data_IF_345209260561
#
_entry.id   IF_345209260561
#
_cell.length_a   1.000
_cell.length_b   1.000
_cell.length_c   1.000
_cell.angle_alpha   90.00
_cell.angle_beta   90.00
_cell.angle_gamma   90.00
#
_symmetry.space_group_name_H-M   'P 1'
#
loop_
_entity.id
_entity.type
_entity.pdbx_description
1 polymer ?
#
# COMPACT_ATOMS: atom_id res chain seq x y z
N UNK A 1 3.28 58.61 1.68
CA UNK A 1 3.07 57.13 2.42
C UNK A 1 3.62 56.77 3.70
N UNK A 2 3.34 57.59 4.71
CA UNK A 2 3.36 57.84 6.33
C UNK A 2 4.08 55.45 6.68
N UNK A 3 4.87 55.68 6.67
CA UNK A 3 5.79 54.55 7.76
C UNK A 3 5.53 54.04 8.49
N UNK A 4 4.23 53.21 9.26
CA UNK A 4 3.75 53.21 10.41
C UNK A 4 5.18 52.13 10.99
N UNK A 5 6.06 52.94 11.23
CA UNK A 5 6.91 52.17 12.71
C UNK A 5 6.62 51.22 13.44
N UNK A 6 7.03 49.99 13.34
CA UNK A 6 6.51 49.17 14.35
C UNK A 6 6.32 49.02 15.82
N UNK A 7 5.31 49.81 16.33
CA UNK A 7 5.46 49.93 18.08
C UNK A 7 4.69 51.01 18.72
N UNK A 8 4.33 51.94 17.62
CA UNK A 8 2.96 52.44 18.21
C UNK A 8 2.13 52.24 17.97
N UNK A 9 1.30 51.64 19.52
CA UNK A 9 -0.18 50.60 19.75
C UNK A 9 0.03 49.90 19.54
N UNK A 10 0.96 48.49 19.16
CA UNK A 10 0.89 47.47 19.54
C UNK A 10 1.61 46.91 21.51
N UNK A 11 0.52 45.83 21.61
CA UNK A 11 1.05 45.23 22.84
C UNK A 11 2.31 45.11 23.50
N UNK A 12 2.92 45.37 24.40
CA UNK A 12 4.12 45.19 24.62
C UNK A 12 4.07 43.85 26.48
N UNK A 13 4.51 42.86 25.87
CA UNK A 13 4.75 42.29 26.78
C UNK A 13 6.24 42.30 27.52
N UNK A 14 6.67 42.41 28.87
CA UNK A 14 8.57 42.18 29.49
C UNK A 14 8.40 40.85 29.20
N UNK A 15 9.54 40.56 28.52
CA UNK A 15 9.83 39.06 28.59
C UNK A 15 11.31 38.74 29.51
N UNK A 16 11.27 37.93 30.71
CA UNK A 16 12.36 37.57 31.24
C UNK A 16 13.11 36.61 31.11
N UNK A 17 14.35 36.77 29.91
CA UNK A 17 14.88 35.60 29.34
C UNK A 17 16.02 34.74 30.74
N UNK A 18 16.00 33.26 30.65
CA UNK A 18 17.32 33.02 31.44
C UNK A 18 18.34 33.51 30.65
N UNK A 19 19.63 33.37 31.53
CA UNK A 19 21.29 33.65 30.97
C UNK A 19 21.29 33.19 29.76
N UNK A 20 21.80 34.05 28.93
CA UNK A 20 22.31 33.65 27.69
C UNK A 20 21.14 32.97 26.32
N UNK A 21 20.05 33.66 26.70
CA UNK A 21 18.94 33.18 25.90
C UNK A 21 18.61 34.05 24.89
N UNK A 22 18.56 35.59 25.22
CA UNK A 22 18.43 36.59 25.23
C UNK A 22 19.70 36.98 23.72
N UNK A 23 20.99 37.00 24.43
CA UNK A 23 22.43 37.00 23.23
C UNK A 23 21.76 35.41 22.01
N UNK A 24 21.15 34.45 22.39
CA UNK A 24 21.08 33.79 20.92
C UNK A 24 20.04 34.37 20.22
N UNK A 25 18.85 34.53 21.00
CA UNK A 25 17.83 35.35 20.17
C UNK A 25 18.26 36.20 19.16
N UNK A 26 19.47 36.82 19.95
CA UNK A 26 19.80 37.96 19.13
C UNK A 26 20.71 38.05 17.84
N UNK A 27 21.84 36.47 17.83
CA UNK A 27 22.86 36.14 17.14
C UNK A 27 21.59 35.62 15.92
N UNK A 28 20.43 34.66 16.11
CA UNK A 28 19.65 34.57 15.29
C UNK A 28 19.07 35.39 14.50
N UNK A 29 18.53 36.45 15.33
CA UNK A 29 17.87 37.59 14.43
C UNK A 29 18.60 38.20 13.51
N UNK A 30 20.18 38.59 13.70
CA UNK A 30 21.64 39.17 13.42
C UNK A 30 21.75 38.20 12.07
N UNK A 31 22.09 36.98 12.49
CA UNK A 31 22.24 36.20 10.77
C UNK A 31 20.89 35.91 10.18
N UNK A 32 19.89 36.20 10.53
CA UNK A 32 18.63 36.76 9.14
C UNK A 32 18.60 37.80 8.80
N UNK A 33 19.52 38.82 9.35
CA UNK A 33 19.13 40.70 9.10
C UNK A 33 18.07 41.13 9.60
N UNK A 34 17.39 40.50 10.43
CA UNK A 34 15.96 41.26 10.93
C UNK A 34 15.88 41.58 12.48
N UNK A 35 15.20 42.35 12.58
CA UNK A 35 15.32 42.53 14.30
C UNK A 35 14.29 41.50 15.04
N UNK A 36 15.00 41.59 16.26
CA UNK A 36 14.92 40.68 17.68
C UNK A 36 13.33 40.29 17.91
N UNK A 37 12.73 41.52 17.71
CA UNK A 37 11.28 41.18 18.04
C UNK A 37 10.64 40.57 16.88
N UNK A 38 11.07 40.90 15.32
CA UNK A 38 10.78 40.23 14.26
C UNK A 38 10.86 38.70 14.29
N UNK A 39 11.81 37.88 15.24
CA UNK A 39 12.80 36.75 15.13
C UNK A 39 11.62 36.05 16.05
N UNK A 40 11.49 36.78 17.35
CA UNK A 40 10.92 36.32 18.48
C UNK A 40 9.33 36.05 17.91
N UNK A 41 8.77 36.68 16.95
CA UNK A 41 7.12 36.66 16.53
C UNK A 41 7.30 35.21 15.37
N UNK A 42 8.58 35.58 14.83
CA UNK A 42 8.50 34.01 13.88
C UNK A 42 8.90 32.52 14.75
N UNK A 43 9.53 32.74 15.61
CA UNK A 43 9.65 31.74 16.55
C UNK A 43 8.41 30.78 17.20
N UNK A 44 7.70 32.57 17.80
CA UNK A 44 6.32 32.41 18.30
C UNK A 44 5.04 31.75 17.54
N UNK A 45 5.00 32.31 16.18
CA UNK A 45 4.23 31.90 14.83
C UNK A 45 4.28 30.04 14.63
N UNK A 46 5.80 30.19 14.35
CA UNK A 46 5.96 29.11 13.76
C UNK A 46 6.09 27.65 15.28
N UNK A 47 6.03 27.89 16.58
CA UNK A 47 5.79 26.79 17.91
C UNK A 47 4.42 26.91 17.85
N UNK A 48 3.78 28.12 17.67
CA UNK A 48 2.43 27.83 17.32
C UNK A 48 1.13 27.34 16.11
N UNK A 49 2.07 27.02 14.88
CA UNK A 49 1.84 26.62 14.12
C UNK A 49 1.89 25.33 14.08
N UNK A 50 3.09 25.04 14.16
CA UNK A 50 3.27 23.59 14.26
C UNK A 50 3.42 22.97 15.67
N UNK A 51 2.67 23.32 16.43
CA UNK A 51 1.76 23.07 17.65
C UNK A 51 0.44 22.50 17.59
N UNK A 52 0.11 22.83 16.21
CA UNK A 52 -1.06 22.37 15.26
C UNK A 52 -1.24 21.37 14.62
N UNK A 53 0.29 20.74 14.26
CA UNK A 53 -0.01 19.62 13.46
C UNK A 53 -0.99 18.65 14.70
N UNK A 54 -2.06 18.40 13.97
CA UNK A 54 -2.80 17.56 14.49
C UNK A 54 -2.32 16.19 14.42
N UNK A 55 -1.18 15.92 15.62
CA UNK A 55 -1.01 14.63 15.56
C UNK A 55 -1.94 13.55 15.24
N UNK A 56 -3.22 13.61 16.10
CA UNK A 56 -3.79 12.72 16.38
C UNK A 56 -4.79 12.56 15.29
N UNK A 57 -4.72 13.67 14.66
CA UNK A 57 -5.45 13.43 13.07
C UNK A 57 -4.70 12.87 11.86
N UNK A 58 -3.56 13.04 12.21
CA UNK A 58 -2.38 12.00 11.30
C UNK A 58 -2.18 10.23 11.90
N UNK A 59 -2.80 10.64 13.42
CA UNK A 59 -2.74 9.06 13.53
C UNK A 59 -4.17 8.28 12.67
N UNK A 60 -5.02 9.40 13.38
CA UNK A 60 -6.46 8.06 12.81
C UNK A 60 -6.53 8.67 11.23
N UNK A 61 -5.72 9.52 10.29
CA UNK A 61 -5.42 8.50 9.15
C UNK A 61 -4.38 7.85 9.20
N UNK A 62 -3.51 7.26 9.75
CA UNK A 62 -2.48 6.10 9.09
C UNK A 62 -3.57 5.12 9.82
N UNK A 63 -4.24 5.27 10.85
CA UNK A 63 -5.26 3.30 11.14
C UNK A 63 -6.26 3.40 9.92
N UNK A 64 -6.95 4.85 9.57
CA UNK A 64 -8.03 4.64 8.39
C UNK A 64 -7.10 3.94 6.93
N UNK A 65 -5.89 4.81 6.76
CA UNK A 65 -5.42 3.86 5.53
C UNK A 65 -4.92 2.48 5.55
N UNK A 66 -4.52 2.17 7.14
CA UNK A 66 -4.42 0.62 7.14
C UNK A 66 -5.59 -0.16 7.38
N UNK A 67 -6.36 -0.07 7.74
CA UNK A 67 -7.92 -0.38 7.49
C UNK A 67 -8.36 -0.29 6.03
N UNK A 68 -8.12 0.64 5.37
CA UNK A 68 -8.49 0.32 3.90
C UNK A 68 -7.64 -0.79 2.85
N UNK A 69 -6.29 -0.56 3.14
CA UNK A 69 -5.32 -1.57 2.63
C UNK A 69 -5.17 -2.84 2.92
N UNK A 70 -6.07 -2.85 4.24
CA UNK A 70 -6.56 -4.39 4.69
C UNK A 70 -7.49 -4.57 4.18
N UNK A 71 -8.88 -4.13 3.42
CA UNK A 71 -9.76 -4.31 3.05
C UNK A 71 -9.85 -4.70 1.72
N UNK A 72 -9.07 -3.98 0.60
CA UNK A 72 -8.64 -4.17 -0.64
C UNK A 72 -7.53 -5.10 -0.47
N UNK A 73 -6.93 -5.40 0.25
CA UNK A 73 -6.28 -7.03 -0.01
C UNK A 73 -6.82 -8.23 0.06
N UNK A 74 -7.70 -7.88 0.90
CA UNK A 74 -8.41 -8.95 1.35
C UNK A 74 -9.59 -8.82 -0.23
N UNK A 75 -10.05 -7.91 -0.48
CA UNK A 75 -10.76 -8.02 -2.23
C UNK A 75 -10.03 -8.64 -3.13
N UNK A 76 -8.64 -8.07 -3.43
CA UNK A 76 -7.72 -8.79 -3.69
C UNK A 76 -7.70 -10.38 -3.91
N UNK A 77 -7.99 -10.49 -2.97
CA UNK A 77 -7.46 -12.19 -2.77
C UNK A 77 -8.70 -12.95 -3.04
N UNK A 78 -10.08 -12.43 -2.73
CA UNK A 78 -11.29 -13.06 -3.19
C UNK A 78 -11.22 -13.35 -4.57
N UNK A 79 -10.72 -11.87 -5.17
CA UNK A 79 -10.94 -11.76 -7.25
C UNK A 79 -9.75 -12.43 -7.52
N UNK A 80 -8.90 -13.06 -6.85
CA UNK A 80 -7.49 -13.89 -7.72
C UNK A 80 -8.07 -15.24 -6.98
N UNK A 81 -8.97 -15.72 -6.21
CA UNK A 81 -9.63 -16.82 -5.98
C UNK A 81 -10.70 -16.97 -7.15
N UNK A 82 -11.38 -15.88 -7.01
CA UNK A 82 -12.78 -16.41 -8.24
C UNK A 82 -11.95 -16.69 -9.51
N UNK A 83 -10.57 -15.90 -9.71
CA UNK A 83 -10.38 -16.23 -11.33
C UNK A 83 -9.40 -17.24 -11.62
N UNK A 84 -8.76 -17.73 -10.45
CA UNK A 84 -8.24 -19.47 -10.32
C UNK A 84 -9.23 -20.58 -10.43
N UNK A 85 -10.55 -20.43 -10.13
CA UNK A 85 -11.72 -20.89 -10.52
C UNK A 85 -11.89 -21.16 -11.65
N UNK A 86 -12.21 -20.07 -12.20
CA UNK A 86 -12.88 -19.63 -13.44
C UNK A 86 -11.78 -20.40 -14.59
N UNK A 87 -10.71 -20.08 -14.26
CA UNK A 87 -9.10 -20.83 -15.27
C UNK A 87 -9.73 -21.99 -14.91
N UNK A 88 -9.82 -22.75 -13.71
CA UNK A 88 -9.77 -23.69 -13.38
C UNK A 88 -10.69 -24.79 -14.11
N UNK A 89 -12.32 -24.08 -14.45
CA UNK A 89 -13.02 -24.50 -15.11
C UNK A 89 -12.87 -24.16 -16.93
N UNK A 90 -12.43 -23.39 -16.98
CA UNK A 90 -11.94 -23.40 -18.41
C UNK A 90 -10.99 -24.54 -18.79
N UNK A 91 -10.00 -24.82 -18.28
CA UNK A 91 -8.79 -25.57 -18.36
C UNK A 91 -9.55 -27.28 -17.88
N UNK A 92 -10.62 -27.47 -17.37
CA UNK A 92 -11.58 -28.73 -17.15
C UNK A 92 -12.10 -29.00 -18.22
N UNK A 93 -11.91 -28.25 -19.56
CA UNK A 93 -12.37 -28.88 -20.67
C UNK A 93 -11.56 -29.18 -21.58
N UNK A 94 -9.88 -28.91 -21.14
CA UNK A 94 -8.77 -28.72 -22.13
C UNK A 94 -8.61 -29.67 -23.39
N UNK A 95 -8.87 -30.49 -23.25
CA UNK A 95 -8.93 -31.93 -24.27
C UNK A 95 -9.76 -31.24 -25.46
N UNK A 96 -10.66 -30.24 -25.22
CA UNK A 96 -11.13 -29.76 -26.60
C UNK A 96 -10.70 -28.42 -26.12
N UNK A 97 -9.62 -27.81 -26.05
CA UNK A 97 -9.71 -26.14 -26.29
C UNK A 97 -8.44 -25.86 -26.86
N UNK A 98 -8.68 -24.98 -27.87
CA UNK A 98 -7.47 -24.26 -28.86
C UNK A 98 -6.23 -23.72 -27.84
N UNK A 99 -5.25 -24.62 -28.21
CA UNK A 99 -3.97 -24.14 -27.60
C UNK A 99 -3.28 -22.86 -27.40
N UNK A 100 -4.35 -21.78 -27.77
CA UNK A 100 -4.35 -20.21 -27.62
C UNK A 100 -5.26 -19.37 -26.27
N UNK A 101 -5.89 -20.29 -25.96
CA UNK A 101 -6.82 -20.27 -24.49
C UNK A 101 -6.18 -20.87 -23.56
N UNK A 102 -5.04 -21.69 -23.78
CA UNK A 102 -3.94 -22.49 -22.53
C UNK A 102 -2.52 -21.24 -22.43
N UNK A 103 -2.49 -20.66 -23.41
CA UNK A 103 -1.79 -19.42 -23.46
C UNK A 103 -1.62 -18.93 -22.90
N UNK A 104 -3.38 -18.12 -22.90
CA UNK A 104 -3.94 -17.19 -21.74
C UNK A 104 -4.27 -17.50 -20.49
N UNK A 105 -4.48 -18.88 -20.14
CA UNK A 105 -4.35 -19.06 -18.90
C UNK A 105 -2.92 -19.59 -18.31
N UNK A 106 -1.85 -19.84 -18.43
CA UNK A 106 -0.63 -19.44 -18.64
C UNK A 106 -0.13 -17.72 -17.85
N UNK A 107 -1.08 -17.01 -19.19
CA UNK A 107 -0.30 -15.61 -19.11
C UNK A 107 -0.93 -15.47 -17.61
N UNK A 108 -2.56 -15.51 -17.00
CA UNK A 108 -3.20 -15.06 -16.00
C UNK A 108 -2.54 -15.70 -15.17
N UNK A 109 -2.05 -16.75 -15.10
CA UNK A 109 -1.58 -17.34 -13.92
C UNK A 109 -0.16 -16.74 -13.49
N UNK A 110 0.82 -16.19 -14.43
CA UNK A 110 2.16 -15.89 -14.30
C UNK A 110 1.95 -14.41 -13.88
N UNK A 111 0.86 -13.87 -13.99
CA UNK A 111 0.48 -12.31 -13.44
C UNK A 111 -0.04 -12.60 -11.71
N UNK A 112 -0.01 -13.86 -11.32
CA UNK A 112 -0.41 -14.09 -9.92
C UNK A 112 0.43 -14.35 -9.24
N UNK A 113 1.92 -14.68 -9.44
CA UNK A 113 3.16 -14.50 -8.54
C UNK A 113 4.08 -13.35 -9.03
N UNK A 114 3.71 -12.39 -7.70
CA UNK A 114 5.00 -11.43 -7.52
C UNK A 114 6.08 -12.00 -6.87
N UNK A 115 6.35 -13.13 -6.10
CA UNK A 115 7.68 -13.39 -5.69
C UNK A 115 8.37 -14.68 -6.54
N UNK A 116 8.05 -14.01 -7.75
CA UNK A 116 8.85 -15.07 -8.94
C UNK A 116 9.75 -13.93 -9.72
N UNK A 117 10.98 -14.76 -9.48
CA UNK A 117 12.34 -13.89 -9.65
C UNK A 117 12.21 -13.92 -11.89
N UNK A 118 11.38 -13.90 -12.32
CA UNK A 118 11.36 -14.03 -14.04
C UNK A 118 11.41 -12.56 -14.03
N UNK A 119 12.84 -12.35 -14.60
CA UNK A 119 13.57 -11.56 -14.99
C UNK A 119 12.70 -9.92 -15.79
N UNK A 120 12.39 -9.24 -15.99
CA UNK A 120 12.06 -7.95 -16.72
C UNK A 120 12.25 -8.33 -18.35
N UNK A 121 12.98 -8.69 -18.64
CA UNK A 121 13.44 -9.74 -20.13
C UNK A 121 12.29 -9.99 -20.84
N UNK A 122 11.57 -11.04 -20.09
CA UNK A 122 10.74 -12.01 -20.49
C UNK A 122 9.42 -11.23 -21.20
N UNK A 123 9.21 -10.01 -20.74
CA UNK A 123 8.14 -9.34 -21.43
C UNK A 123 8.15 -9.23 -22.94
N UNK A 124 9.09 -8.86 -23.46
CA UNK A 124 9.28 -8.85 -25.11
C UNK A 124 8.51 -10.55 -25.79
N UNK A 125 8.55 -11.14 -24.72
CA UNK A 125 8.37 -12.35 -25.66
C UNK A 125 6.91 -12.92 -25.65
N UNK A 126 5.79 -11.70 -25.00
CA UNK A 126 4.52 -11.84 -25.23
C UNK A 126 3.91 -11.64 -26.34
N UNK A 127 4.58 -11.73 -27.32
CA UNK A 127 3.80 -11.91 -28.90
C UNK A 127 2.56 -13.07 -29.02
N UNK A 128 1.03 -12.57 -28.97
CA UNK A 128 0.29 -14.16 -29.26
C UNK A 128 0.52 -14.56 -30.33
N UNK A 129 1.38 -13.89 -31.52
CA UNK A 129 1.38 -14.66 -32.30
C UNK A 129 2.81 -15.62 -32.57
N UNK A 130 3.74 -15.68 -31.75
CA UNK A 130 4.17 -17.57 -31.64
C UNK A 130 3.55 -18.28 -31.55
N UNK A 131 3.67 -19.62 -32.07
CA UNK A 131 3.47 -21.09 -31.91
C UNK A 131 3.74 -21.47 -30.61
N UNK A 132 3.55 -21.91 -29.65
CA UNK A 132 3.86 -23.03 -28.78
C UNK A 132 4.43 -23.93 -29.54
N UNK A 133 5.84 -23.73 -29.00
CA UNK A 133 6.52 -25.20 -29.60
C UNK A 133 6.15 -26.29 -28.92
N UNK A 134 6.17 -27.73 -28.88
CA UNK A 134 6.24 -28.94 -27.78
C UNK A 134 6.43 -28.74 -26.73
N UNK A 135 7.29 -28.48 -26.39
CA UNK A 135 8.41 -28.00 -24.83
C UNK A 135 7.52 -26.97 -24.01
N UNK A 136 6.76 -25.93 -24.79
CA UNK A 136 6.48 -25.02 -23.92
C UNK A 136 5.32 -25.65 -23.10
N UNK A 137 4.19 -26.34 -24.23
CA UNK A 137 3.04 -26.82 -23.80
C UNK A 137 3.10 -27.84 -22.79
N UNK A 138 4.39 -28.44 -22.71
CA UNK A 138 4.67 -29.82 -21.25
C UNK A 138 4.87 -28.61 -20.10
N UNK A 139 5.68 -27.45 -20.14
CA UNK A 139 5.82 -26.76 -19.25
C UNK A 139 4.76 -25.87 -18.95
N UNK A 140 3.82 -25.74 -19.83
CA UNK A 140 2.42 -24.95 -19.52
C UNK A 140 1.66 -26.24 -18.76
N UNK A 141 1.64 -27.25 -19.12
CA UNK A 141 0.68 -28.48 -18.51
C UNK A 141 1.08 -28.55 -17.25
N UNK A 142 2.10 -28.94 -16.75
CA UNK A 142 3.09 -29.25 -15.50
C UNK A 142 2.58 -27.51 -14.57
N UNK A 143 2.88 -26.48 -15.13
CA UNK A 143 2.51 -25.75 -14.52
C UNK A 143 0.83 -25.32 -13.71
N UNK A 144 -0.35 -25.82 -14.88
CA UNK A 144 -1.32 -25.82 -14.81
C UNK A 144 -1.63 -27.09 -13.50
N UNK A 145 -1.31 -28.09 -13.52
CA UNK A 145 -0.93 -29.33 -12.79
C UNK A 145 -0.60 -28.84 -11.11
N UNK A 146 0.35 -28.00 -11.43
CA UNK A 146 0.99 -27.39 -9.75
C UNK A 146 -0.27 -26.93 -9.27
N UNK A 147 -0.70 -25.91 -10.00
CA UNK A 147 -1.89 -24.77 -9.56
C UNK A 147 -2.52 -26.08 -9.49
N UNK A 148 -3.18 -26.48 -9.85
CA UNK A 148 -4.57 -27.35 -9.37
C UNK A 148 -4.08 -28.19 -8.20
N UNK A 149 -3.05 -28.51 -7.74
CA UNK A 149 -2.54 -29.32 -6.33
C UNK A 149 -2.67 -28.21 -5.28
N UNK A 150 -2.29 -27.16 -5.50
CA UNK A 150 -1.94 -25.99 -4.32
C UNK A 150 -3.82 -25.44 -4.25
N UNK A 151 -4.80 -25.51 -5.54
CA UNK A 151 -6.08 -25.46 -5.69
C UNK A 151 -6.99 -26.10 -4.73
N UNK A 152 -6.30 -27.41 -4.77
CA UNK A 152 -7.26 -28.78 -4.16
C UNK A 152 -6.88 -29.01 -3.00
N UNK A 153 -5.68 -28.72 -2.25
CA UNK A 153 -5.43 -28.71 -1.14
C UNK A 153 -5.94 -27.37 -0.12
N UNK A 154 -5.91 -26.13 -0.66
CA UNK A 154 -6.49 -25.37 0.09
C UNK A 154 -7.73 -25.65 0.16
N UNK A 155 -8.59 -26.05 -1.02
CA UNK A 155 -9.81 -26.15 -1.25
C UNK A 155 -10.37 -27.01 0.05
N UNK A 156 -9.49 -27.82 0.21
CA UNK A 156 -9.65 -29.46 1.05
C UNK A 156 -9.63 -28.42 2.55
N UNK A 157 -8.75 -27.78 2.88
CA UNK A 157 -8.47 -26.60 4.31
C UNK A 157 -9.76 -25.75 4.80
N UNK A 158 -10.15 -25.14 4.02
CA UNK A 158 -11.44 -24.25 3.12
C UNK A 158 -12.38 -25.32 3.97
N UNK A 159 -12.86 -26.51 3.02
CA UNK A 159 -13.61 -27.30 3.67
C UNK A 159 -14.28 -27.75 4.46
N UNK A 160 -12.38 -28.17 5.44
CA UNK A 160 -12.51 -28.24 6.82
C UNK A 160 -12.69 -27.38 7.59
N UNK A 161 -12.44 -26.22 7.74
CA UNK A 161 -12.79 -24.63 8.36
C UNK A 161 -13.98 -24.52 8.53
N UNK A 162 -14.54 -25.08 7.21
CA UNK A 162 -16.05 -24.88 7.41
C UNK A 162 -16.87 -25.67 7.79
N UNK A 163 -16.49 -27.31 7.93
CA UNK A 163 -16.83 -28.44 8.95
C UNK A 163 -16.85 -28.20 10.18
N UNK A 164 -15.48 -27.51 10.44
CA UNK A 164 -15.32 -27.89 12.06
C UNK A 164 -16.69 -26.41 12.86
N UNK A 165 -16.25 -25.25 12.02
CA UNK A 165 -17.41 -24.16 12.61
C UNK A 165 -18.63 -24.97 12.32
N UNK A 166 -18.89 -25.45 11.87
CA UNK A 166 -20.55 -26.02 11.72
C UNK A 166 -20.69 -27.60 12.70
N UNK A 167 -19.60 -27.63 13.40
CA UNK A 167 -19.70 -28.77 14.25
C UNK A 167 -19.22 -27.99 15.59
N UNK A 168 -19.13 -26.82 16.02
CA UNK A 168 -18.76 -26.19 17.01
C UNK A 168 -20.39 -25.52 17.37
N UNK A 169 -20.84 -24.88 15.92
CA UNK A 169 -22.20 -24.14 16.08
C UNK A 169 -23.23 -25.34 16.51
N UNK A 170 -23.02 -26.95 16.31
CA UNK A 170 -24.00 -27.44 16.65
C UNK A 170 -24.08 -28.25 18.02
N UNK A 171 -22.78 -28.18 18.63
CA UNK A 171 -22.56 -28.57 19.97
C UNK A 171 -22.78 -27.42 20.59
N UNK A 172 -22.93 -26.10 20.76
CA UNK A 172 -23.79 -25.61 21.75
C UNK A 172 -25.46 -25.25 21.81
N UNK A 173 -25.88 -26.38 21.06
CA UNK A 173 -27.40 -25.61 21.03
C UNK A 173 -27.96 -26.88 21.77
#
# INVERSE_FOLDING_TARGET
MSDKKPGRGADQFPLRFPDGMREEIKRLADEDGQSMNTKIIELLGFSLEESGTDIEGLYQNIIEQRQEIARLRKQLEISRENRTHILWEILRYANEIPPELTVWADRLLRIEDPTSDWVEDDIEDLAIDKPLLPENKEAVRRRVELARQRYDERMYKIIEEINSRHRVSRKEK
#
